data_IF_618083699106
#
_entry.id   IF_618083699106
#
_cell.length_a   1.000
_cell.length_b   1.000
_cell.length_c   1.000
_cell.angle_alpha   90.00
_cell.angle_beta   90.00
_cell.angle_gamma   90.00
#
_symmetry.space_group_name_H-M   'P 1'
#
loop_
_entity.id
_entity.type
_entity.pdbx_description
1 polymer ?
#
# COMPACT_ATOMS: atom_id res chain seq x y z
N UNK A 1 -11.67 43.48 -0.78
CA UNK A 1 -11.72 42.01 -0.17
C UNK A 1 -11.30 41.05 -1.26
N UNK A 2 -11.79 41.03 -2.43
CA UNK A 2 -11.42 40.33 -3.49
C UNK A 2 -10.17 39.76 -3.79
N UNK A 3 -9.43 41.22 -3.63
CA UNK A 3 -7.73 41.52 -3.96
C UNK A 3 -6.59 40.15 -3.10
N UNK A 4 -7.01 40.85 -2.09
CA UNK A 4 -6.23 40.07 -0.96
C UNK A 4 -5.99 38.22 -0.97
N UNK A 5 -7.79 38.30 -1.04
CA UNK A 5 -7.72 36.80 -1.23
C UNK A 5 -7.69 36.03 -2.37
N UNK A 6 -7.32 36.58 -3.02
CA UNK A 6 -6.73 36.11 -4.74
C UNK A 6 -4.93 35.80 -4.85
N UNK A 7 -4.85 36.79 -3.89
CA UNK A 7 -2.94 36.91 -3.69
C UNK A 7 -2.89 35.71 -2.69
N UNK A 8 -3.66 35.43 -1.75
CA UNK A 8 -3.32 33.94 -0.85
C UNK A 8 -3.54 32.95 -1.79
N UNK A 9 -4.59 32.85 -2.19
CA UNK A 9 -4.88 31.59 -3.47
C UNK A 9 -3.79 31.33 -4.43
N UNK A 10 -3.16 32.33 -5.17
CA UNK A 10 -1.84 32.03 -6.23
C UNK A 10 -0.95 31.64 -5.36
N UNK A 11 -0.54 31.72 -3.97
CA UNK A 11 0.55 30.78 -3.30
C UNK A 11 0.29 29.63 -3.38
N UNK A 12 -0.92 28.53 -3.16
CA UNK A 12 -1.20 27.91 -3.20
C UNK A 12 -1.72 27.22 -4.50
N UNK A 13 -1.80 27.68 -5.41
CA UNK A 13 -2.13 27.21 -6.64
C UNK A 13 -1.33 26.84 -7.42
N UNK A 14 0.06 26.31 -7.36
CA UNK A 14 1.14 25.28 -7.64
C UNK A 14 0.95 24.34 -7.38
N UNK A 15 0.85 24.07 -5.68
CA UNK A 15 0.49 23.09 -4.62
C UNK A 15 -0.87 22.42 -5.02
N UNK A 16 -1.75 22.91 -5.34
CA UNK A 16 -3.25 22.78 -5.99
C UNK A 16 -2.88 22.00 -7.56
N UNK A 17 -2.54 22.27 -8.30
CA UNK A 17 -2.00 21.96 -9.43
C UNK A 17 -0.61 20.68 -9.65
N UNK A 18 -0.44 20.69 -8.88
CA UNK A 18 0.79 19.24 -8.56
C UNK A 18 0.15 18.34 -7.55
N UNK A 19 -1.58 18.52 -7.07
CA UNK A 19 -2.73 17.58 -6.59
C UNK A 19 -1.45 17.08 -4.96
N UNK A 20 -1.02 18.39 -4.13
CA UNK A 20 -0.32 17.71 -2.82
C UNK A 20 -1.46 18.60 -2.13
N UNK A 21 -1.48 19.67 -2.30
CA UNK A 21 -3.41 19.94 -1.21
C UNK A 21 -3.87 19.18 -0.95
N UNK A 22 -4.04 18.99 0.77
CA UNK A 22 -5.12 18.70 1.18
C UNK A 22 -5.85 19.26 2.02
N UNK A 23 -6.94 18.81 2.80
CA UNK A 23 -7.81 19.26 3.83
C UNK A 23 -8.60 20.75 3.96
N UNK A 24 -7.88 21.91 4.65
CA UNK A 24 -8.90 22.96 4.90
C UNK A 24 -8.37 23.84 3.69
N UNK A 25 -7.02 23.71 3.01
CA UNK A 25 -6.67 24.31 2.29
C UNK A 25 -7.12 24.40 0.78
N UNK A 26 -7.16 22.85 0.42
CA UNK A 26 -8.08 22.60 -0.90
C UNK A 26 -9.43 22.70 -0.77
N UNK A 27 -10.01 22.51 0.11
CA UNK A 27 -11.47 22.93 0.47
C UNK A 27 -11.96 24.85 0.18
N UNK A 28 -10.76 25.24 0.51
CA UNK A 28 -10.57 26.81 0.49
C UNK A 28 -10.25 27.17 -1.33
N UNK A 29 -9.15 26.84 -1.62
CA UNK A 29 -8.99 26.78 -3.14
C UNK A 29 -9.79 26.28 -3.80
N UNK A 30 -10.66 25.59 -3.93
CA UNK A 30 -12.02 25.12 -4.97
C UNK A 30 -12.91 25.55 -5.02
N UNK A 31 -13.17 26.24 -3.35
CA UNK A 31 -14.44 27.34 -2.94
C UNK A 31 -14.22 28.51 -3.89
N UNK A 32 -12.88 29.16 -4.00
CA UNK A 32 -12.56 30.31 -4.37
C UNK A 32 -12.41 30.31 -6.17
N UNK A 33 -12.09 28.87 -6.42
CA UNK A 33 -12.14 29.24 -8.07
C UNK A 33 -13.26 28.58 -8.85
N UNK A 34 -14.15 28.44 -7.23
CA UNK A 34 -15.18 28.44 -8.63
C UNK A 34 -15.77 29.98 -8.56
N UNK A 35 -15.27 31.02 -8.08
CA UNK A 35 -15.91 32.24 -7.88
C UNK A 35 -14.86 33.30 -8.63
N UNK A 36 -14.04 32.74 -8.85
CA UNK A 36 -12.47 33.86 -9.02
C UNK A 36 -12.41 33.23 -10.47
N UNK A 37 -12.69 34.05 -11.85
CA UNK A 37 -12.32 33.19 -13.38
C UNK A 37 -10.26 33.64 -13.34
N UNK A 38 -10.15 34.67 -12.80
CA UNK A 38 -8.63 35.28 -12.65
C UNK A 38 -7.49 34.36 -12.53
N UNK A 39 -7.62 33.52 -11.01
CA UNK A 39 -7.61 32.28 -10.76
C UNK A 39 -7.44 31.07 -11.11
N UNK A 40 -9.07 30.90 -12.18
CA UNK A 40 -9.07 29.64 -12.97
C UNK A 40 -7.93 30.20 -14.49
N UNK A 41 -7.56 31.00 -14.99
CA UNK A 41 -6.72 31.27 -15.81
C UNK A 41 -5.30 30.83 -15.70
N UNK A 42 -5.15 31.17 -14.44
CA UNK A 42 -3.41 30.96 -13.79
C UNK A 42 -3.51 29.20 -13.56
N UNK A 43 -4.28 28.73 -13.04
CA UNK A 43 -4.61 27.50 -12.68
C UNK A 43 -4.28 26.63 -14.27
N UNK A 44 -5.07 27.06 -15.63
CA UNK A 44 -4.62 26.72 -17.00
C UNK A 44 -3.19 26.87 -17.39
N UNK A 45 -2.68 28.23 -16.96
CA UNK A 45 -1.12 28.65 -17.20
C UNK A 45 -0.51 27.68 -16.75
N UNK A 46 -0.46 27.27 -15.39
CA UNK A 46 0.30 26.34 -14.41
C UNK A 46 0.10 25.22 -15.05
N UNK A 47 -1.11 24.65 -15.36
CA UNK A 47 -1.03 23.12 -16.11
C UNK A 47 -0.56 22.95 -17.60
N UNK A 48 -0.52 24.03 -18.42
CA UNK A 48 -0.16 24.19 -19.33
C UNK A 48 1.79 24.02 -19.35
N UNK A 49 2.09 25.18 -18.49
CA UNK A 49 3.38 24.78 -18.13
C UNK A 49 4.11 23.73 -17.80
N UNK A 50 3.22 22.99 -16.89
CA UNK A 50 3.69 21.37 -16.90
C UNK A 50 3.48 20.32 -17.84
N UNK A 51 2.65 20.39 -18.67
CA UNK A 51 2.45 19.40 -19.49
C UNK A 51 3.63 19.95 -20.86
N UNK A 52 4.34 21.02 -20.90
CA UNK A 52 5.20 21.94 -22.01
C UNK A 52 6.66 20.94 -21.18
N UNK A 53 6.37 21.14 -19.88
CA UNK A 53 7.85 20.26 -18.78
C UNK A 53 7.29 19.11 -19.54
N UNK A 54 6.43 18.66 -19.08
CA UNK A 54 6.28 16.81 -19.31
C UNK A 54 6.85 16.84 -21.16
N UNK A 55 6.31 17.49 -21.85
CA UNK A 55 6.25 16.63 -22.75
C UNK A 55 8.15 17.13 -23.86
N UNK A 56 8.75 18.33 -23.01
CA UNK A 56 10.19 18.71 -23.32
C UNK A 56 10.91 17.55 -22.53
N UNK A 57 11.12 17.14 -21.33
CA UNK A 57 11.44 16.10 -20.95
C UNK A 57 11.59 14.73 -21.67
N UNK A 58 10.17 14.24 -22.58
CA UNK A 58 10.36 12.96 -22.83
C UNK A 58 10.13 12.08 -21.65
N UNK A 59 9.75 10.68 -22.36
CA UNK A 59 10.19 9.39 -21.23
C UNK A 59 11.73 9.17 -20.97
N UNK A 60 11.75 10.11 -19.76
CA UNK A 60 12.99 9.86 -18.98
C UNK A 60 12.92 8.17 -18.23
N UNK A 61 13.48 7.61 -19.37
CA UNK A 61 13.30 5.95 -18.95
C UNK A 61 15.16 6.09 -17.66
N UNK A 62 14.82 5.42 -17.28
CA UNK A 62 16.06 5.06 -16.16
C UNK A 62 17.00 3.92 -17.37
N UNK A 63 18.10 4.07 -16.66
CA UNK A 63 18.92 3.06 -17.26
C UNK A 63 18.66 1.56 -16.79
N UNK A 64 18.29 0.21 -17.48
CA UNK A 64 17.71 -0.78 -16.78
C UNK A 64 18.75 -1.27 -15.77
N UNK A 65 19.92 -0.43 -15.68
CA UNK A 65 20.99 -1.07 -14.34
C UNK A 65 20.60 -0.06 -12.72
N UNK A 66 19.90 1.08 -13.28
CA UNK A 66 19.23 1.78 -12.30
C UNK A 66 18.00 1.37 -12.10
N UNK A 67 17.44 0.97 -12.80
CA UNK A 67 16.01 0.66 -12.40
C UNK A 67 16.68 -0.98 -11.67
N UNK A 68 17.04 -1.58 -11.64
CA UNK A 68 17.54 -3.17 -11.35
C UNK A 68 17.86 -2.73 -9.88
N UNK A 69 18.67 -2.16 -9.91
CA UNK A 69 19.32 -1.21 -8.26
C UNK A 69 18.55 -0.49 -7.73
N UNK A 70 17.44 -0.01 -7.73
CA UNK A 70 16.09 0.47 -7.49
C UNK A 70 15.34 -0.51 -6.38
N UNK A 71 15.03 -1.76 -7.60
CA UNK A 71 14.32 -2.52 -7.56
C UNK A 71 14.69 -3.18 -6.22
N UNK A 72 15.85 -3.63 -6.17
CA UNK A 72 16.88 -4.03 -5.44
C UNK A 72 16.96 -3.96 -3.97
N UNK A 73 16.87 -2.28 -3.73
CA UNK A 73 17.07 -1.61 -2.57
C UNK A 73 15.43 -1.39 -1.85
N UNK A 74 14.63 -2.20 -2.77
CA UNK A 74 13.22 -2.19 -2.28
C UNK A 74 12.48 -3.03 -1.71
N UNK A 75 13.58 -4.53 -2.40
CA UNK A 75 13.32 -5.84 -1.82
C UNK A 75 14.09 -6.10 -0.55
N UNK A 76 14.91 -5.32 -0.74
CA UNK A 76 15.87 -5.53 0.60
C UNK A 76 15.12 -5.15 1.76
N UNK A 77 13.91 -3.93 1.81
CA UNK A 77 12.74 -3.88 2.80
C UNK A 77 12.34 -4.58 3.48
N UNK A 78 11.54 -5.49 2.51
CA UNK A 78 10.74 -6.40 2.74
C UNK A 78 11.79 -7.94 2.99
N UNK A 79 12.91 -7.90 2.96
CA UNK A 79 13.61 -9.10 3.53
C UNK A 79 13.78 -9.04 4.93
N UNK A 80 13.68 -8.15 5.81
CA UNK A 80 13.39 -7.55 7.11
C UNK A 80 12.37 -8.82 7.85
N UNK A 81 11.00 -8.52 7.64
CA UNK A 81 10.25 -9.16 7.88
C UNK A 81 10.12 -10.75 7.97
N UNK A 82 10.56 -11.59 6.32
CA UNK A 82 10.76 -12.40 6.21
C UNK A 82 12.05 -13.29 7.09
N UNK A 83 12.95 -12.84 7.03
CA UNK A 83 14.19 -13.48 7.74
C UNK A 83 13.78 -13.58 9.28
N UNK A 84 12.98 -12.61 10.02
CA UNK A 84 12.35 -12.98 11.53
C UNK A 84 11.71 -13.88 11.23
N UNK A 85 10.59 -13.99 10.37
CA UNK A 85 9.74 -15.69 10.34
C UNK A 85 10.69 -16.84 10.55
N UNK A 86 12.21 -16.78 9.77
CA UNK A 86 12.20 -17.58 9.91
C UNK A 86 13.72 -17.74 11.01
N UNK A 87 13.95 -16.88 11.52
CA UNK A 87 14.47 -17.06 12.79
C UNK A 87 13.71 -17.59 14.15
N UNK A 88 12.50 -16.96 13.93
CA UNK A 88 11.37 -17.43 14.57
C UNK A 88 10.98 -18.79 14.42
N UNK A 89 11.08 -19.49 13.15
CA UNK A 89 10.64 -20.71 12.86
C UNK A 89 11.36 -22.20 13.54
N UNK A 90 13.02 -21.25 13.00
CA UNK A 90 14.09 -21.96 13.37
C UNK A 90 14.86 -21.90 15.09
N UNK A 91 13.83 -20.73 15.83
CA UNK A 91 14.49 -21.27 17.12
C UNK A 91 13.35 -21.79 18.01
N UNK A 92 12.17 -21.96 17.03
CA UNK A 92 11.58 -23.26 18.06
C UNK A 92 12.30 -24.04 18.43
N UNK A 93 11.84 -24.67 19.86
CA UNK A 93 12.75 -26.04 20.20
C UNK A 93 11.64 -27.21 19.76
N UNK A 94 12.87 -28.09 19.13
CA UNK A 94 12.43 -29.77 18.64
C UNK A 94 12.10 -30.50 19.95
N UNK A 95 10.84 -29.94 20.56
CA UNK A 95 10.06 -30.69 21.65
C UNK A 95 9.51 -31.60 21.82
N UNK A 96 10.05 -33.22 21.98
CA UNK A 96 9.53 -34.48 22.05
C UNK A 96 8.21 -34.61 21.82
N UNK A 97 7.18 -35.05 21.43
CA UNK A 97 6.01 -36.18 21.83
C UNK A 97 5.03 -36.10 22.78
N UNK A 98 4.20 -34.63 22.98
CA UNK A 98 3.13 -34.93 23.42
C UNK A 98 2.35 -33.91 22.64
N UNK A 99 1.16 -34.71 21.86
CA UNK A 99 0.06 -34.01 20.96
C UNK A 99 0.40 -32.25 21.15
N UNK A 100 0.85 -32.35 20.71
CA UNK A 100 1.31 -30.81 20.01
C UNK A 100 0.73 -29.88 18.62
N UNK A 101 -0.26 -29.13 18.48
CA UNK A 101 -0.64 -28.65 17.54
C UNK A 101 0.25 -27.93 17.17
N UNK A 102 0.97 -28.29 15.76
CA UNK A 102 2.04 -28.08 15.10
C UNK A 102 1.99 -26.30 14.57
N UNK A 103 1.00 -25.54 14.48
CA UNK A 103 0.68 -24.30 14.49
C UNK A 103 -0.73 -23.78 13.54
N UNK A 104 -0.97 -22.79 13.61
CA UNK A 104 -2.48 -22.08 12.65
C UNK A 104 -1.43 -21.07 12.37
N UNK A 105 -1.40 -21.69 10.40
CA UNK A 105 -1.15 -20.30 9.74
C UNK A 105 -1.98 -19.16 9.18
N UNK A 106 -2.09 -18.20 9.76
CA UNK A 106 -3.41 -17.44 8.99
C UNK A 106 -2.67 -16.57 7.99
N UNK A 107 -3.13 -16.91 6.37
CA UNK A 107 -3.03 -15.79 5.61
C UNK A 107 -4.07 -14.49 5.07
N UNK A 108 -3.90 -13.59 5.04
CA UNK A 108 -4.94 -12.81 4.83
C UNK A 108 -4.55 -11.78 4.14
N UNK A 109 -5.34 -11.25 2.93
CA UNK A 109 -5.29 -9.68 2.34
C UNK A 109 -5.91 -8.86 2.84
N UNK A 110 -6.54 -7.74 3.12
CA UNK A 110 -7.61 -7.00 3.70
C UNK A 110 -8.69 -7.23 3.61
N UNK A 111 -9.21 -7.82 3.09
CA UNK A 111 -11.29 -8.23 2.48
C UNK A 111 -10.78 -10.03 2.83
N UNK A 112 -10.28 -11.02 2.99
CA UNK A 112 -9.95 -12.36 2.52
C UNK A 112 -8.63 -12.89 3.24
N UNK A 113 -9.70 -13.68 4.13
CA UNK A 113 -8.56 -14.68 5.44
C UNK A 113 -8.58 -15.82 5.11
N UNK A 114 -7.44 -16.73 5.28
CA UNK A 114 -7.87 -18.44 4.85
C UNK A 114 -6.71 -18.94 6.32
N UNK A 115 -7.24 -19.79 7.02
CA UNK A 115 -6.22 -20.35 8.06
C UNK A 115 -6.13 -21.70 7.66
N UNK A 116 -4.41 -22.01 8.00
CA UNK A 116 -4.83 -23.58 7.83
C UNK A 116 -3.89 -23.78 9.07
N UNK A 117 -4.72 -25.15 9.81
CA UNK A 117 -4.40 -25.93 11.24
C UNK A 117 -3.97 -27.11 10.52
N UNK A 118 -2.52 -27.64 10.77
CA UNK A 118 -2.26 -28.60 10.73
C UNK A 118 -1.76 -29.57 12.01
N UNK A 119 -2.26 -30.63 12.22
CA UNK A 119 -1.76 -31.42 13.56
C UNK A 119 -0.98 -32.81 13.45
N UNK A 120 -0.55 -33.13 13.91
CA UNK A 120 0.22 -34.78 13.57
C UNK A 120 -0.07 -35.64 14.73
N UNK A 121 -0.68 -36.63 14.69
CA UNK A 121 -1.38 -37.71 15.59
C UNK A 121 -0.57 -38.96 15.38
N UNK A 122 0.22 -39.80 15.41
CA UNK A 122 0.26 -40.90 15.72
C UNK A 122 0.78 -41.69 13.89
N UNK A 123 1.64 -41.12 12.69
CA UNK A 123 1.68 -40.58 11.54
C UNK A 123 0.65 -40.66 11.02
N UNK A 124 -0.49 -40.02 11.28
CA UNK A 124 -1.22 -39.17 10.51
C UNK A 124 -1.74 -38.08 10.46
N UNK A 125 -1.65 -37.17 9.24
CA UNK A 125 -1.40 -35.68 9.58
C UNK A 125 -2.84 -35.10 9.39
N UNK A 126 -3.90 -34.98 10.18
CA UNK A 126 -4.93 -34.29 10.38
C UNK A 126 -5.16 -32.66 10.24
N UNK A 127 -5.85 -32.42 9.11
CA UNK A 127 -5.47 -30.81 8.66
C UNK A 127 -7.00 -30.06 9.45
N UNK A 128 -7.42 -29.07 9.17
CA UNK A 128 -8.30 -28.28 8.86
C UNK A 128 -7.81 -26.80 8.63
N UNK A 129 -8.76 -26.89 7.58
CA UNK A 129 -9.24 -25.52 6.69
C UNK A 129 -10.00 -24.64 7.01
N UNK A 130 -9.77 -23.62 6.83
CA UNK A 130 -11.36 -22.02 7.18
C UNK A 130 -10.79 -21.03 6.54
N UNK A 131 -11.62 -20.87 5.30
CA UNK A 131 -12.03 -19.60 4.58
C UNK A 131 -12.81 -18.70 5.28
N UNK A 132 -12.30 -17.01 5.01
CA UNK A 132 -13.38 -16.18 5.98
C UNK A 132 -13.15 -15.02 5.06
N UNK A 133 -14.04 -14.01 5.38
CA UNK A 133 -14.33 -12.87 4.29
C UNK A 133 -14.70 -11.78 5.83
N UNK A 134 -13.82 -10.99 5.57
CA UNK A 134 -14.56 -9.50 6.47
C UNK A 134 -14.24 -10.10 7.95
N UNK A 135 -13.46 -11.07 8.68
CA UNK A 135 -13.56 -12.14 9.51
C UNK A 135 -14.40 -12.87 9.82
N UNK A 136 -15.50 -13.28 8.99
CA UNK A 136 -16.61 -14.21 8.91
C UNK A 136 -16.42 -15.29 7.92
N UNK A 137 -16.34 -16.63 9.12
CA UNK A 137 -16.32 -17.92 8.34
C UNK A 137 -16.86 -18.28 6.99
N UNK A 138 -16.24 -18.39 5.76
CA UNK A 138 -17.05 -19.21 4.26
C UNK A 138 -17.25 -20.09 4.34
N UNK A 139 -16.18 -20.99 4.80
CA UNK A 139 -15.70 -22.62 4.29
C UNK A 139 -14.90 -23.00 5.40
N UNK A 140 -15.24 -24.00 5.57
CA UNK A 140 -14.04 -25.37 6.34
C UNK A 140 -14.30 -26.75 6.15
N UNK A 141 -13.27 -26.95 5.73
CA UNK A 141 -12.64 -28.47 5.29
C UNK A 141 -11.53 -28.85 6.64
N UNK A 142 -11.96 -30.09 6.56
CA UNK A 142 -11.22 -31.14 7.48
C UNK A 142 -10.84 -32.12 6.43
N UNK A 143 -9.56 -32.64 7.03
CA UNK A 143 -9.37 -33.46 5.73
C UNK A 143 -8.03 -34.84 6.70
N UNK A 144 -7.23 -35.80 6.47
CA UNK A 144 -6.55 -36.58 6.75
C UNK A 144 -5.56 -37.04 5.74
N UNK A 145 -4.55 -36.69 5.95
CA UNK A 145 -3.22 -37.30 5.02
C UNK A 145 -2.37 -38.26 5.71
#
# INVERSE_FOLDING_TARGET
MRSMRCRKIRELLPWYVNGTLRGEELAEVERHLRRCRRCRAEVEELRELQAGLEQALGELRPTAELLERTLNLIEAEMRFEEQLLRLLISALPRAQEERRELGRVNFGLFVLGFSLGVAYERGRMPFEAELSALGLPLARLKGRI
#
